data_IF_918960030544
#
_entry.id   IF_918960030544
#
_cell.length_a   1.000
_cell.length_b   1.000
_cell.length_c   1.000
_cell.angle_alpha   90.00
_cell.angle_beta   90.00
_cell.angle_gamma   90.00
#
_symmetry.space_group_name_H-M   'P 1'
#
loop_
_entity.id
_entity.type
_entity.pdbx_description
1 polymer ?
#
# COMPACT_ATOMS: atom_id res chain seq x y z
N UNK A 1 9.80 24.06 43.43
CA UNK A 1 8.48 23.20 43.29
C UNK A 1 7.30 23.46 42.23
N UNK A 2 7.45 22.68 40.93
CA UNK A 2 6.94 23.21 39.54
C UNK A 2 6.32 22.06 39.58
N UNK A 3 4.76 22.00 40.11
CA UNK A 3 3.90 20.88 39.17
C UNK A 3 3.75 21.12 37.58
N UNK A 4 4.35 20.23 36.94
CA UNK A 4 3.61 20.03 35.81
C UNK A 4 2.49 18.61 35.57
N UNK A 5 1.25 19.46 34.81
CA UNK A 5 0.05 18.79 34.92
C UNK A 5 0.27 17.81 33.87
N UNK A 6 -0.26 16.70 34.31
CA UNK A 6 -0.32 15.69 32.98
C UNK A 6 -1.40 15.86 32.24
N UNK A 7 -0.75 15.62 31.02
CA UNK A 7 -1.84 15.23 29.73
C UNK A 7 -2.32 14.21 29.88
N UNK A 8 -3.77 14.33 30.45
CA UNK A 8 -4.37 13.01 29.97
C UNK A 8 -4.36 12.42 28.91
N UNK A 9 -3.56 11.76 28.55
CA UNK A 9 -4.09 10.05 27.67
C UNK A 9 -5.55 9.97 27.33
N UNK A 10 -5.84 10.40 26.57
CA UNK A 10 -7.29 9.75 26.35
C UNK A 10 -7.15 8.16 25.45
N UNK A 11 -8.18 7.51 26.60
CA UNK A 11 -8.09 6.23 26.53
C UNK A 11 -8.32 6.00 24.60
N UNK A 12 -7.75 4.75 24.43
CA UNK A 12 -8.06 4.44 23.16
C UNK A 12 -9.48 3.31 23.22
N UNK A 13 -10.02 4.17 22.42
CA UNK A 13 -11.75 3.31 21.98
C UNK A 13 -11.58 1.85 21.92
N UNK A 14 -12.08 0.65 22.56
CA UNK A 14 -12.05 -0.46 21.92
C UNK A 14 -12.19 -0.49 20.69
N UNK A 15 -11.33 -1.00 19.94
CA UNK A 15 -12.25 -1.65 18.49
C UNK A 15 -12.59 -3.20 18.19
N UNK A 16 -13.93 -2.77 18.36
CA UNK A 16 -15.16 -3.37 18.10
C UNK A 16 -14.67 -4.89 16.88
N UNK A 17 -14.18 -5.89 17.54
CA UNK A 17 -13.67 -7.26 16.08
C UNK A 17 -15.42 -6.78 15.29
N UNK A 18 -15.60 -6.19 14.60
CA UNK A 18 -16.41 -6.14 13.40
C UNK A 18 -16.91 -6.99 12.61
N UNK A 19 -17.81 -6.91 13.07
CA UNK A 19 -19.01 -8.63 12.68
C UNK A 19 -18.56 -8.43 11.10
N UNK A 20 -18.10 -9.59 10.17
CA UNK A 20 -18.23 -9.70 9.27
C UNK A 20 -19.55 -9.67 8.38
N UNK A 21 -19.95 -9.66 7.60
CA UNK A 21 -21.55 -9.54 7.02
C UNK A 21 -21.33 -10.66 6.18
N UNK A 22 -22.55 -11.69 5.61
CA UNK A 22 -22.77 -11.89 4.86
C UNK A 22 -22.23 -12.16 3.22
N UNK A 23 -22.22 -10.76 3.00
CA UNK A 23 -21.66 -10.63 1.36
C UNK A 23 -20.51 -10.20 1.54
N UNK A 24 -19.79 -9.71 2.59
CA UNK A 24 -18.43 -9.58 3.00
C UNK A 24 -17.58 -11.26 3.05
N UNK A 25 -18.53 -12.10 3.53
CA UNK A 25 -17.60 -13.23 3.37
C UNK A 25 -17.87 -13.94 2.15
N UNK A 26 -19.25 -13.66 1.38
CA UNK A 26 -18.61 -13.94 0.12
C UNK A 26 -18.00 -13.39 -0.83
N UNK A 27 -17.16 -12.28 -0.70
CA UNK A 27 -16.29 -11.57 -1.35
C UNK A 27 -14.66 -12.49 -0.53
N UNK A 28 -14.46 -13.09 0.83
CA UNK A 28 -13.56 -13.23 1.12
C UNK A 28 -13.35 -14.64 0.78
N UNK A 29 -14.45 -15.48 0.25
CA UNK A 29 -14.07 -16.77 -0.51
C UNK A 29 -13.30 -16.99 -1.87
N UNK A 30 -13.40 -15.68 -2.48
CA UNK A 30 -12.40 -15.51 -3.84
C UNK A 30 -11.18 -15.26 -3.33
N UNK A 31 -10.63 -14.71 -2.48
CA UNK A 31 -9.53 -14.47 -1.78
C UNK A 31 -8.72 -15.35 -1.12
N UNK A 32 -7.77 -15.14 -1.00
CA UNK A 32 -6.75 -15.96 -0.28
C UNK A 32 -5.30 -15.33 0.18
N UNK A 33 -4.62 -15.54 1.32
CA UNK A 33 -2.92 -15.10 1.46
C UNK A 33 -2.53 -16.40 1.76
N UNK A 34 -1.42 -16.52 1.45
CA UNK A 34 -0.27 -17.66 1.97
C UNK A 34 1.33 -16.48 2.10
N UNK A 35 1.96 -17.23 3.66
CA UNK A 35 3.20 -16.83 3.24
C UNK A 35 4.17 -17.70 3.01
N UNK A 36 5.27 -17.81 2.31
CA UNK A 36 6.64 -18.28 1.89
C UNK A 36 7.94 -17.56 2.14
N UNK A 37 8.60 -17.96 2.09
CA UNK A 37 10.33 -17.73 2.67
C UNK A 37 10.35 -16.27 2.14
N UNK A 38 9.65 -15.32 3.35
CA UNK A 38 9.43 -13.83 3.36
C UNK A 38 8.71 -13.19 2.25
N UNK A 39 8.14 -14.01 1.56
CA UNK A 39 7.13 -13.23 0.18
C UNK A 39 5.49 -13.90 0.65
N UNK A 40 4.57 -12.53 0.77
CA UNK A 40 3.02 -12.84 0.68
C UNK A 40 2.72 -13.43 -0.58
N UNK A 41 2.26 -13.81 -0.74
CA UNK A 41 1.08 -14.28 -2.19
C UNK A 41 -0.34 -14.03 -1.66
N UNK A 42 -0.76 -13.12 -2.33
CA UNK A 42 -2.24 -12.37 -2.28
C UNK A 42 -3.08 -12.44 -3.14
N UNK A 43 -3.65 -13.34 -3.94
CA UNK A 43 -4.75 -13.45 -4.45
C UNK A 43 -6.19 -12.41 -4.22
N UNK A 44 -7.03 -11.73 -5.04
CA UNK A 44 -7.68 -10.98 -5.31
C UNK A 44 -8.45 -10.93 -6.10
N UNK A 45 -10.19 -10.85 -6.59
CA UNK A 45 -10.59 -11.16 -7.41
C UNK A 45 -12.32 -10.45 -7.52
N UNK A 46 -12.38 -9.46 -8.33
CA UNK A 46 -13.59 -8.70 -8.56
C UNK A 46 -14.11 -7.58 -8.53
N UNK A 47 -15.18 -6.92 -8.61
CA UNK A 47 -14.98 -5.49 -8.57
C UNK A 47 -14.25 -4.89 -7.60
N UNK A 48 -14.02 -3.27 -7.80
CA UNK A 48 -13.25 -2.35 -7.55
C UNK A 48 -13.23 -2.52 -5.99
N UNK A 49 -14.07 -2.35 -5.24
CA UNK A 49 -14.91 -1.70 -3.58
C UNK A 49 -14.19 -3.76 -3.48
N UNK A 50 -14.48 -4.58 -3.92
CA UNK A 50 -14.62 -6.15 -3.55
C UNK A 50 -12.94 -6.78 -3.51
N UNK A 51 -11.93 -6.14 -4.64
CA UNK A 51 -10.90 -6.46 -4.15
C UNK A 51 -9.97 -5.60 -3.41
N UNK A 52 -10.65 -4.59 -3.63
CA UNK A 52 -10.28 -3.52 -2.31
C UNK A 52 -10.52 -4.18 -0.84
N UNK A 53 -11.66 -4.35 -0.43
CA UNK A 53 -12.00 -5.23 0.47
C UNK A 53 -11.03 -6.14 0.83
N UNK A 54 -10.85 -7.21 0.14
CA UNK A 54 -10.37 -8.69 0.16
C UNK A 54 -8.99 -8.06 0.88
N UNK A 55 -8.34 -7.01 -0.27
CA UNK A 55 -6.93 -6.46 0.44
C UNK A 55 -6.68 -6.09 1.51
N UNK A 56 -7.89 -4.99 2.19
CA UNK A 56 -7.19 -3.97 2.91
C UNK A 56 -7.65 -5.20 3.88
N UNK A 57 -8.48 -6.39 4.29
CA UNK A 57 -8.62 -7.09 4.85
C UNK A 57 -7.35 -8.25 5.34
N UNK A 58 -6.85 -8.73 4.13
CA UNK A 58 -5.88 -9.73 4.55
C UNK A 58 -4.29 -9.39 4.38
N UNK A 59 -4.30 -8.05 3.82
CA UNK A 59 -2.95 -7.50 4.53
C UNK A 59 -3.32 -5.96 5.44
N UNK A 60 -3.96 -6.25 6.33
CA UNK A 60 -4.56 -5.34 7.38
C UNK A 60 -2.95 -4.52 8.36
N UNK A 61 -2.26 -5.64 8.42
CA UNK A 61 -1.10 -5.69 9.32
C UNK A 61 0.28 -4.59 8.41
N UNK A 62 0.04 -5.40 7.08
CA UNK A 62 1.28 -4.84 6.45
C UNK A 62 0.92 -2.95 6.27
N UNK A 63 -0.53 -3.19 6.18
CA UNK A 63 -0.46 -1.47 5.73
C UNK A 63 -0.79 -0.68 6.30
N UNK A 64 -0.89 -1.28 8.20
CA UNK A 64 -1.10 -0.36 9.01
C UNK A 64 0.54 -0.51 9.80
N UNK A 65 1.37 -1.13 9.30
CA UNK A 65 2.79 -0.91 9.89
C UNK A 65 3.77 -0.37 8.69
N UNK A 66 3.48 -0.18 7.41
CA UNK A 66 3.76 0.71 6.77
C UNK A 66 3.24 2.23 6.83
N UNK A 67 1.97 2.32 7.41
CA UNK A 67 1.95 3.81 7.34
C UNK A 67 2.52 4.56 8.49
N UNK A 68 2.76 3.52 9.51
CA UNK A 68 3.35 3.65 10.77
C UNK A 68 5.00 3.74 10.47
N UNK A 69 5.67 3.29 9.97
CA UNK A 69 6.78 3.20 9.31
C UNK A 69 7.40 4.77 8.17
N UNK A 70 6.35 4.76 7.26
CA UNK A 70 6.47 6.04 6.70
C UNK A 70 6.23 7.21 7.41
N UNK A 71 5.34 7.56 8.74
CA UNK A 71 5.84 8.21 9.70
C UNK A 71 6.98 8.70 10.00
N UNK A 72 7.51 7.40 10.58
CA UNK A 72 8.52 7.69 11.09
C UNK A 72 9.98 7.86 10.46
N UNK A 73 9.74 7.79 9.49
CA UNK A 73 10.93 8.25 8.39
C UNK A 73 10.52 9.46 7.71
N UNK A 74 9.62 9.58 7.60
CA UNK A 74 9.59 11.34 7.09
C UNK A 74 9.72 12.30 8.33
N UNK A 75 9.14 12.03 9.63
CA UNK A 75 9.07 12.62 10.54
C UNK A 75 11.12 12.91 11.11
N UNK A 76 11.92 11.96 10.72
CA UNK A 76 13.21 11.78 11.01
C UNK A 76 14.04 12.47 9.98
N UNK A 77 13.59 12.55 8.51
CA UNK A 77 14.29 13.08 7.53
C UNK A 77 14.47 14.36 6.85
N UNK A 78 12.70 14.87 7.37
CA UNK A 78 12.02 16.18 7.00
C UNK A 78 11.40 17.11 8.11
N UNK A 79 11.61 16.41 9.58
CA UNK A 79 11.18 17.15 10.41
C UNK A 79 10.08 17.37 10.41
N UNK A 80 9.28 17.02 9.40
CA UNK A 80 7.23 17.13 8.96
C UNK A 80 6.63 16.16 9.40
N UNK A 81 5.37 15.96 10.01
CA UNK A 81 4.51 14.90 10.81
C UNK A 81 3.76 14.52 9.23
N UNK A 82 3.04 13.17 9.48
CA UNK A 82 2.74 12.33 9.05
C UNK A 82 1.32 13.37 7.76
N UNK A 83 0.69 14.16 8.64
CA UNK A 83 -0.56 14.78 8.26
C UNK A 83 -0.37 15.61 6.98
N UNK A 84 1.06 16.21 7.34
CA UNK A 84 1.62 17.23 6.03
C UNK A 84 1.05 16.68 4.46
N UNK A 85 2.25 15.20 5.07
CA UNK A 85 2.28 14.73 3.72
C UNK A 85 0.86 14.06 3.23
N UNK A 86 -0.15 13.77 3.71
CA UNK A 86 -1.60 13.36 3.48
C UNK A 86 -2.36 14.55 3.26
N UNK A 87 -1.99 15.78 3.83
CA UNK A 87 -2.55 16.79 2.90
C UNK A 87 -1.91 17.57 1.66
N UNK A 88 -1.27 17.23 1.56
CA UNK A 88 -0.30 17.37 0.05
C UNK A 88 -0.53 16.16 -0.89
N UNK A 89 -0.77 15.14 -0.53
CA UNK A 89 -1.81 13.82 -1.44
C UNK A 89 -2.82 14.68 -1.54
N UNK A 90 -3.73 14.98 -0.71
CA UNK A 90 -5.02 14.95 -0.94
C UNK A 90 -5.40 16.57 -1.89
N UNK A 91 -4.39 17.26 -1.86
CA UNK A 91 -4.60 18.22 -2.48
C UNK A 91 -4.37 17.94 -3.85
N UNK A 92 -3.29 17.03 -3.57
CA UNK A 92 -2.72 17.26 -5.40
C UNK A 92 -3.54 15.64 -6.20
N UNK A 93 -3.96 14.69 -5.91
CA UNK A 93 -4.44 13.56 -6.22
C UNK A 93 -6.11 13.57 -5.78
N UNK A 94 -6.93 14.35 -5.20
CA UNK A 94 -8.18 14.61 -4.91
C UNK A 94 -8.74 14.47 -6.38
N UNK A 95 -9.88 14.19 -6.87
CA UNK A 95 -10.92 14.78 -7.74
C UNK A 95 -9.89 14.40 -9.43
N UNK A 96 -8.65 13.74 -9.02
CA UNK A 96 -7.99 12.91 -10.34
C UNK A 96 -7.88 12.21 -10.68
N UNK A 97 -7.79 11.19 -9.54
CA UNK A 97 -7.16 9.69 -9.41
C UNK A 97 -8.94 9.11 -10.31
N UNK A 98 -9.15 8.21 -10.70
CA UNK A 98 -9.86 7.12 -11.70
C UNK A 98 -11.36 6.76 -10.52
N UNK A 99 -12.24 6.59 -10.78
CA UNK A 99 -13.77 5.93 -10.11
C UNK A 99 -13.03 4.93 -9.41
N UNK A 100 -12.60 4.07 -10.27
CA UNK A 100 -11.66 2.79 -10.28
C UNK A 100 -10.84 2.38 -9.07
N UNK A 101 -10.35 3.18 -9.14
CA UNK A 101 -9.32 3.61 -8.02
C UNK A 101 -9.49 3.73 -6.40
N UNK A 102 -10.12 5.20 -6.57
CA UNK A 102 -11.04 5.00 -5.65
C UNK A 102 -12.35 4.53 -4.95
N UNK A 103 -12.53 3.52 -5.59
CA UNK A 103 -13.51 2.81 -5.27
C UNK A 103 -12.89 1.36 -4.34
N UNK A 104 -11.04 0.81 -4.99
CA UNK A 104 -10.56 0.18 -4.74
C UNK A 104 -9.99 0.46 -3.35
N UNK A 105 -9.52 1.70 -3.35
CA UNK A 105 -9.02 2.18 -1.77
C UNK A 105 -9.89 2.25 -0.79
N UNK A 106 -11.12 2.93 -1.07
CA UNK A 106 -12.41 2.57 -0.21
C UNK A 106 -12.69 1.29 0.05
N UNK A 107 -12.35 0.24 -0.34
CA UNK A 107 -12.64 -0.86 -0.62
C UNK A 107 -11.43 -0.95 0.51
N UNK A 108 -10.54 -1.10 0.45
CA UNK A 108 -9.32 -1.42 1.25
C UNK A 108 -9.63 -0.71 2.61
N UNK A 109 -10.15 0.32 2.84
CA UNK A 109 -10.61 0.92 4.04
C UNK A 109 -11.15 0.14 4.76
N UNK A 110 -12.04 0.16 4.27
CA UNK A 110 -13.92 -1.14 4.84
C UNK A 110 -13.15 -2.50 5.23
N UNK A 111 -12.58 -3.29 4.90
CA UNK A 111 -11.31 -4.20 4.69
C UNK A 111 -10.02 -4.16 6.02
N UNK A 112 -9.58 -3.31 5.93
CA UNK A 112 -8.79 -2.91 7.22
C UNK A 112 -9.45 -2.59 8.47
N UNK A 113 -10.52 -1.79 8.37
CA UNK A 113 -11.43 -1.48 9.79
C UNK A 113 -12.35 -2.84 10.26
N UNK A 114 -12.46 -3.81 8.95
CA UNK A 114 -13.29 -5.16 9.46
C UNK A 114 -12.19 -6.03 10.21
N UNK A 115 -10.82 -6.13 9.86
CA UNK A 115 -9.70 -6.75 10.71
C UNK A 115 -9.44 -5.97 11.67
N UNK A 116 -9.96 -5.21 12.09
CA UNK A 116 -9.62 -4.29 13.50
C UNK A 116 -8.74 -3.32 13.34
N UNK A 117 -8.85 -2.68 12.46
CA UNK A 117 -7.50 -1.32 11.98
C UNK A 117 -7.97 -0.17 11.82
N UNK A 118 -7.41 0.82 12.39
CA UNK A 118 -8.46 2.24 11.76
C UNK A 118 -7.16 2.52 11.00
N UNK A 119 -7.54 3.78 9.62
CA UNK A 119 -7.40 4.10 8.54
C UNK A 119 -8.12 5.12 7.80
N UNK A 120 -7.87 6.45 7.67
CA UNK A 120 -8.46 6.97 7.01
C UNK A 120 -8.45 6.93 5.16
N UNK A 121 -9.44 7.30 4.32
CA UNK A 121 -9.07 7.11 2.82
C UNK A 121 -8.06 8.30 2.11
N UNK A 122 -7.76 9.40 3.43
CA UNK A 122 -6.91 9.96 2.92
C UNK A 122 -5.37 9.57 3.40
N UNK A 123 -5.12 9.02 4.42
CA UNK A 123 -3.93 8.29 4.55
C UNK A 123 -3.86 7.03 3.62
N UNK A 124 -4.91 6.27 3.03
CA UNK A 124 -5.13 5.10 1.94
C UNK A 124 -4.33 5.97 0.54
N UNK A 125 -5.28 7.14 0.15
CA UNK A 125 -5.14 7.76 -0.82
C UNK A 125 -3.33 8.47 -0.74
N UNK A 126 -2.87 8.45 0.60
CA UNK A 126 -1.50 8.83 0.64
C UNK A 126 -0.31 8.25 0.48
N UNK A 127 -0.88 6.96 0.94
CA UNK A 127 0.23 5.37 0.69
C UNK A 127 -0.57 5.10 -0.84
N UNK A 128 -0.81 5.38 -1.65
CA UNK A 128 -1.09 4.74 -2.98
C UNK A 128 -0.08 6.41 -4.22
N UNK A 129 -0.13 7.28 -3.04
CA UNK A 129 0.85 8.43 -4.04
C UNK A 129 1.80 8.27 -3.51
N UNK A 130 2.80 7.73 -2.68
CA UNK A 130 3.35 7.63 -1.81
C UNK A 130 5.12 8.45 -2.20
N UNK A 131 5.24 7.43 -3.45
CA UNK A 131 6.27 7.96 -4.25
C UNK A 131 6.16 9.15 -5.39
N UNK A 132 5.41 9.45 -5.54
CA UNK A 132 4.93 11.13 -6.56
C UNK A 132 4.75 12.12 -5.06
N UNK A 133 4.52 11.52 -3.69
CA UNK A 133 4.91 13.26 -3.30
C UNK A 133 6.05 12.77 -2.15
N UNK A 134 6.52 11.76 -1.86
CA UNK A 134 7.73 11.81 -1.22
C UNK A 134 9.05 11.91 -1.78
N UNK A 135 8.99 11.26 -3.31
CA UNK A 135 9.95 11.33 -4.40
C UNK A 135 10.26 11.93 -5.45
N UNK A 136 9.06 12.56 -5.73
CA UNK A 136 8.77 13.51 -7.12
C UNK A 136 8.41 15.06 -6.60
N UNK A 137 7.59 15.53 -6.16
CA UNK A 137 6.82 16.63 -4.98
C UNK A 137 7.44 17.25 -4.01
N UNK A 138 7.92 16.34 -3.47
CA UNK A 138 8.82 17.04 -1.87
C UNK A 138 10.49 17.24 -2.34
N UNK A 139 11.31 16.46 -3.33
CA UNK A 139 12.81 16.45 -4.14
C UNK A 139 12.21 17.70 -4.65
N UNK A 140 11.35 18.37 -5.73
CA UNK A 140 11.12 19.10 -6.31
C UNK A 140 11.57 20.49 -5.23
N UNK A 141 10.71 20.49 -4.26
CA UNK A 141 11.05 21.99 -3.12
C UNK A 141 12.49 21.47 -2.86
N UNK A 142 13.62 20.05 -2.92
CA UNK A 142 14.81 20.20 -1.91
C UNK A 142 15.85 19.42 -3.05
N UNK A 143 16.93 19.92 -3.93
CA UNK A 143 17.60 19.01 -4.29
C UNK A 143 18.28 17.84 -3.60
N UNK A 144 17.97 16.79 -3.79
CA UNK A 144 18.26 15.27 -3.08
C UNK A 144 18.23 14.49 -4.17
N UNK A 145 19.32 13.50 -4.32
CA UNK A 145 19.19 12.18 -5.15
C UNK A 145 17.79 10.76 -5.57
N UNK A 146 18.10 10.76 -6.70
CA UNK A 146 16.49 9.76 -7.35
C UNK A 146 16.88 8.59 -7.01
N UNK A 147 16.16 7.95 -6.48
CA UNK A 147 15.60 6.32 -6.51
C UNK A 147 16.18 5.77 -7.73
N UNK A 148 16.93 4.60 -7.98
CA UNK A 148 16.99 4.13 -9.58
C UNK A 148 16.84 2.58 -9.02
N UNK A 149 16.20 1.24 -10.04
CA UNK A 149 15.68 0.41 -9.85
C UNK A 149 17.11 0.26 -10.73
N UNK A 150 16.99 -1.27 -11.26
CA UNK A 150 18.19 -1.45 -12.09
C UNK A 150 17.31 -3.01 -12.95
N UNK A 151 17.11 -3.47 -14.32
CA UNK A 151 16.27 -4.02 -15.05
C UNK A 151 16.88 -4.82 -15.99
N UNK A 152 16.53 -5.81 -16.47
CA UNK A 152 17.52 -6.69 -17.93
C UNK A 152 15.76 -7.18 -18.51
N UNK A 153 16.22 -7.22 -20.16
CA UNK A 153 15.51 -7.98 -20.85
C UNK A 153 17.04 -8.74 -21.27
N UNK A 154 16.38 -9.94 -21.88
CA UNK A 154 17.22 -10.92 -22.38
C UNK A 154 16.90 -12.25 -23.36
N UNK A 155 17.07 -11.61 -24.86
CA UNK A 155 16.06 -13.00 -25.84
C UNK A 155 17.10 -12.97 -27.04
N UNK A 156 16.95 -14.26 -28.19
CA UNK A 156 17.54 -14.72 -28.84
C UNK A 156 18.70 -15.21 -28.81
N UNK A 157 19.87 -14.91 -29.40
CA UNK A 157 20.91 -15.93 -28.96
C UNK A 157 21.41 -15.60 -27.33
N UNK A 158 20.89 -14.43 -26.66
CA UNK A 158 21.15 -14.39 -25.09
C UNK A 158 20.65 -15.32 -24.27
N UNK A 159 19.45 -16.04 -24.72
CA UNK A 159 18.66 -17.32 -23.76
C UNK A 159 18.92 -18.11 -24.79
N UNK A 160 18.49 -19.17 -23.98
CA UNK A 160 18.73 -21.12 -24.18
C UNK A 160 17.99 -21.20 -25.27
N UNK A 161 16.70 -21.03 -25.50
CA UNK A 161 15.61 -21.35 -26.29
C UNK A 161 14.80 -20.12 -27.25
N UNK A 162 15.78 -19.09 -26.91
CA UNK A 162 15.47 -18.12 -28.11
C UNK A 162 14.50 -16.63 -27.27
N UNK A 163 13.57 -17.48 -25.98
CA UNK A 163 13.16 -16.53 -25.61
C UNK A 163 12.74 -15.69 -24.38
N UNK A 164 11.99 -14.89 -24.07
CA UNK A 164 12.18 -13.94 -23.73
C UNK A 164 12.52 -13.93 -22.13
N UNK A 165 13.29 -13.57 -21.60
CA UNK A 165 14.02 -13.52 -19.63
C UNK A 165 13.85 -12.25 -19.51
N UNK A 166 13.16 -11.55 -19.00
CA UNK A 166 13.10 -10.42 -18.07
C UNK A 166 13.69 -10.56 -16.62
N UNK A 167 13.98 -9.57 -16.01
CA UNK A 167 14.06 -9.60 -14.31
C UNK A 167 14.29 -7.69 -13.84
N UNK A 168 13.67 -7.56 -12.88
CA UNK A 168 13.63 -6.57 -12.19
C UNK A 168 14.00 -6.50 -10.86
N UNK A 169 15.04 -5.71 -10.38
CA UNK A 169 15.06 -5.36 -8.67
C UNK A 169 15.07 -3.97 -8.20
N UNK A 170 14.30 -4.19 -7.12
CA UNK A 170 13.76 -2.60 -6.99
C UNK A 170 14.58 -2.40 -6.10
N UNK A 171 15.24 -1.04 -6.03
CA UNK A 171 16.04 -0.50 -4.89
C UNK A 171 14.95 0.79 -4.02
N UNK A 172 15.31 0.67 -2.52
CA UNK A 172 14.76 1.48 -2.12
C UNK A 172 15.52 1.80 -0.88
N UNK A 173 14.87 2.70 0.18
CA UNK A 173 15.08 2.30 1.78
C UNK A 173 15.12 1.13 2.37
N UNK A 174 16.10 0.75 3.38
CA UNK A 174 16.05 -0.63 4.09
C UNK A 174 14.18 -0.95 5.40
N UNK A 175 14.26 0.49 5.72
CA UNK A 175 12.83 0.38 6.50
C UNK A 175 11.48 0.54 5.61
N UNK A 176 11.38 1.08 4.59
CA UNK A 176 10.27 0.74 3.42
C UNK A 176 10.31 -0.67 2.90
N UNK A 177 11.36 -0.72 2.24
CA UNK A 177 11.80 -1.95 1.14
C UNK A 177 10.87 -3.26 1.55
N UNK A 178 11.10 -3.60 2.95
CA UNK A 178 11.06 -4.67 3.28
C UNK A 178 9.75 -4.78 2.73
N UNK A 179 8.06 -4.29 3.10
CA UNK A 179 7.09 -4.34 2.55
C UNK A 179 6.66 -4.43 1.55
N UNK A 180 7.32 -3.97 0.15
CA UNK A 180 7.87 -4.78 -1.16
C UNK A 180 8.03 -6.13 -1.16
N UNK A 181 7.58 -7.15 -0.65
CA UNK A 181 7.52 -8.43 -0.32
C UNK A 181 6.26 -9.10 -0.67
N UNK A 182 5.25 -8.72 -1.65
CA UNK A 182 3.81 -8.83 -1.62
C UNK A 182 3.89 -9.05 -3.42
N UNK A 183 3.63 -10.58 -3.79
CA UNK A 183 3.34 -11.07 -5.07
C UNK A 183 1.60 -10.88 -4.95
N UNK A 184 0.81 -10.28 -5.70
CA UNK A 184 -0.53 -9.81 -5.82
C UNK A 184 -0.72 -10.59 -7.18
N UNK A 185 -2.03 -11.19 -7.32
CA UNK A 185 -2.51 -11.70 -8.60
C UNK A 185 -3.59 -11.44 -8.22
N UNK A 186 -3.88 -10.56 -9.42
CA UNK A 186 -5.26 -9.76 -9.30
C UNK A 186 -6.37 -9.96 -10.47
N UNK A 187 -7.63 -10.79 -10.24
CA UNK A 187 -8.52 -11.20 -11.35
C UNK A 187 -9.60 -10.14 -11.20
N UNK A 188 -9.29 -8.76 -12.18
CA UNK A 188 -10.52 -8.16 -11.76
C UNK A 188 -12.07 -8.42 -12.60
N UNK A 189 -13.38 -8.32 -12.24
CA UNK A 189 -14.18 -8.24 -12.82
C UNK A 189 -14.56 -7.93 -14.70
N UNK A 190 -13.11 -6.78 -15.26
CA UNK A 190 -13.15 -6.09 -16.30
C UNK A 190 -12.10 -6.07 -16.69
N UNK A 191 -11.18 -6.79 -17.61
CA UNK A 191 -10.02 -6.36 -18.06
C UNK A 191 -8.97 -7.55 -18.04
N UNK A 192 -7.86 -7.68 -17.84
CA UNK A 192 -7.29 -8.88 -17.94
C UNK A 192 -6.95 -9.18 -16.67
N UNK A 193 -6.22 -10.17 -16.02
CA UNK A 193 -5.51 -10.72 -14.86
C UNK A 193 -4.32 -10.12 -14.68
N UNK A 194 -3.49 -9.89 -13.54
CA UNK A 194 -2.38 -9.27 -13.56
C UNK A 194 -1.64 -9.98 -12.03
N UNK A 195 -0.44 -10.15 -12.84
CA UNK A 195 0.62 -10.56 -11.72
C UNK A 195 1.81 -10.04 -11.15
N UNK A 196 1.77 -9.18 -10.17
CA UNK A 196 2.33 -8.60 -9.91
C UNK A 196 3.32 -8.37 -8.65
N UNK A 197 5.03 -7.92 -8.30
CA UNK A 197 5.11 -7.98 -6.91
C UNK A 197 4.92 -5.86 -6.62
N UNK A 198 4.23 -6.18 -5.47
CA UNK A 198 3.54 -4.92 -4.93
C UNK A 198 3.98 -4.92 -3.49
N UNK A 199 3.39 -3.41 -2.45
CA UNK A 199 3.25 -3.34 -1.28
C UNK A 199 2.11 -3.39 -0.33
N UNK A 200 1.89 -3.98 0.73
CA UNK A 200 0.61 -3.79 1.36
C UNK A 200 -0.64 -3.21 0.86
N UNK A 201 -0.51 -1.69 0.74
CA UNK A 201 -1.54 -1.01 0.43
C UNK A 201 -1.42 -0.52 -1.18
N UNK A 202 -1.01 -0.75 -1.96
CA UNK A 202 -0.84 -0.13 -3.25
C UNK A 202 -1.15 -0.83 -4.57
N UNK A 203 -2.62 -0.28 -5.47
CA UNK A 203 -3.11 -0.63 -6.31
C UNK A 203 -2.25 -1.18 -7.36
N UNK A 204 -0.96 -1.07 -7.09
CA UNK A 204 0.11 -0.97 -8.78
C UNK A 204 1.35 -1.35 -7.88
N UNK A 205 2.09 -1.97 -8.95
CA UNK A 205 3.62 -2.42 -8.16
C UNK A 205 4.46 -1.47 -7.42
N UNK A 206 4.77 -0.71 -7.62
CA UNK A 206 5.50 0.28 -7.16
C UNK A 206 6.91 0.11 -7.05
N UNK A 207 7.61 -0.56 -7.68
CA UNK A 207 8.82 -1.46 -8.54
C UNK A 207 9.05 -0.56 -9.91
#
# INVERSE_FOLDING_TARGET
>A
MFLIAGCAREAAVPVSEGYITTKEKEWLKKAYRYDKNGWIFLHIEGGPFERGFQRGYLTANEIDELLKTMAYILKFETAKDLDFFVEAAAKLFKGKVSKEYIEEMKGMVAGMEKAGKTMTFEEMLFLNGFIDICWYWWPKEKKSMEPGCSAFIATGEATADGKIVMAHNTWSGYADTQFCNIIVDIAPDKGHRILMQSWGPLIYSGT
#
